data_IF_358920792280
#
_entry.id   IF_358920792280
#
_cell.length_a   1.000
_cell.length_b   1.000
_cell.length_c   1.000
_cell.angle_alpha   90.00
_cell.angle_beta   90.00
_cell.angle_gamma   90.00
#
_symmetry.space_group_name_H-M   'P 1'
#
loop_
_entity.id
_entity.type
_entity.pdbx_description
1 polymer ?
#
# COMPACT_ATOMS: atom_id res chain seq x y z
N UNK A 1 16.61 0.31 -10.32
CA UNK A 1 16.79 -0.73 -11.44
C UNK A 1 16.12 -1.99 -10.33
N UNK A 2 15.21 -2.24 -11.10
CA UNK A 2 14.45 -4.15 -10.19
C UNK A 2 15.81 -5.12 -10.75
N UNK A 3 15.75 -6.38 -9.99
CA UNK A 3 16.69 -7.56 -10.27
C UNK A 3 16.64 -7.95 -11.53
N UNK A 4 18.10 -8.31 -11.80
CA UNK A 4 18.16 -9.19 -13.00
C UNK A 4 17.64 -10.56 -12.69
N UNK A 5 18.23 -11.40 -14.34
CA UNK A 5 17.76 -12.86 -13.78
C UNK A 5 19.13 -13.48 -13.29
N UNK A 6 20.21 -13.23 -13.48
CA UNK A 6 21.35 -13.66 -12.62
C UNK A 6 21.50 -12.86 -11.21
N UNK A 7 20.95 -11.81 -10.83
CA UNK A 7 20.98 -11.65 -9.62
C UNK A 7 19.67 -12.42 -8.90
N UNK A 8 18.98 -12.87 -9.30
CA UNK A 8 18.34 -13.62 -8.70
C UNK A 8 18.35 -14.95 -8.68
N UNK A 9 19.20 -15.39 -9.61
CA UNK A 9 19.57 -16.64 -9.52
C UNK A 9 20.96 -16.70 -8.08
N UNK A 10 21.71 -15.70 -8.24
CA UNK A 10 22.52 -15.80 -6.88
C UNK A 10 21.82 -15.94 -5.79
N UNK A 11 20.69 -14.90 -5.64
CA UNK A 11 19.66 -14.69 -4.44
C UNK A 11 19.31 -16.09 -4.02
N UNK A 12 18.87 -17.29 -4.88
CA UNK A 12 18.52 -18.24 -4.60
C UNK A 12 18.99 -19.36 -3.83
N UNK A 13 20.35 -19.35 -4.23
CA UNK A 13 21.97 -19.84 -3.51
C UNK A 13 22.15 -19.37 -2.32
N UNK A 14 21.91 -17.74 -1.68
CA UNK A 14 22.34 -17.62 -0.46
C UNK A 14 21.37 -17.74 0.33
N UNK A 15 21.52 -18.28 1.67
CA UNK A 15 20.65 -18.37 3.24
C UNK A 15 20.55 -17.28 3.92
N UNK A 16 18.87 -17.02 3.60
CA UNK A 16 18.03 -16.42 4.96
C UNK A 16 18.46 -15.21 4.80
N UNK A 17 17.84 -13.90 4.35
CA UNK A 17 17.46 -12.22 4.73
C UNK A 17 16.28 -13.01 4.90
N UNK A 18 15.39 -11.54 5.74
CA UNK A 18 14.34 -11.42 5.99
C UNK A 18 13.44 -10.93 4.07
N UNK A 19 14.47 -10.61 3.23
CA UNK A 19 13.71 -10.05 1.78
C UNK A 19 13.90 -11.54 1.14
N UNK A 20 13.93 -12.42 1.09
CA UNK A 20 13.51 -14.19 0.54
C UNK A 20 13.05 -14.75 0.90
N UNK A 21 11.50 -15.06 0.18
CA UNK A 21 10.66 -16.30 0.61
C UNK A 21 10.75 -17.11 -0.41
N UNK A 22 10.54 -18.38 0.30
CA UNK A 22 10.81 -19.22 -0.52
C UNK A 22 9.16 -20.60 -0.76
N UNK A 23 8.48 -20.95 -1.42
CA UNK A 23 7.51 -21.88 -1.47
C UNK A 23 7.63 -22.82 -2.75
N UNK A 24 7.38 -23.94 -2.54
CA UNK A 24 7.46 -24.89 -3.29
C UNK A 24 6.45 -25.17 -4.27
N UNK A 25 4.98 -25.01 -3.95
CA UNK A 25 4.03 -24.26 -4.73
C UNK A 25 3.18 -23.36 -3.98
N UNK A 26 1.89 -22.86 -4.82
CA UNK A 26 0.68 -22.11 -4.15
C UNK A 26 -0.56 -22.88 -3.88
N UNK A 27 -0.28 -23.27 -2.43
CA UNK A 27 -1.35 -24.24 -2.30
C UNK A 27 -2.69 -23.68 -1.75
N UNK A 28 -1.82 -22.31 -0.79
CA UNK A 28 -3.18 -21.22 -0.74
C UNK A 28 -2.83 -19.90 -1.20
N UNK A 29 -4.15 -19.22 -1.29
CA UNK A 29 -4.01 -17.79 -1.58
C UNK A 29 -3.92 -17.03 -0.53
N UNK A 30 -3.98 -17.75 0.56
CA UNK A 30 -3.90 -16.46 2.24
C UNK A 30 -2.22 -16.74 2.25
N UNK A 31 -1.37 -17.68 1.99
CA UNK A 31 0.19 -17.52 2.26
C UNK A 31 1.06 -16.74 1.25
N UNK A 32 0.62 -16.53 0.23
CA UNK A 32 1.27 -16.06 -0.49
C UNK A 32 0.60 -14.29 -0.68
N UNK A 33 -0.71 -14.12 -0.21
CA UNK A 33 -0.95 -12.96 -0.18
C UNK A 33 -0.37 -12.53 1.43
N UNK A 34 -0.64 -13.16 2.70
CA UNK A 34 0.46 -12.62 3.92
C UNK A 34 2.16 -12.13 3.82
N UNK A 35 2.76 -13.25 2.56
CA UNK A 35 4.43 -12.73 2.52
C UNK A 35 4.25 -11.52 1.64
N UNK A 36 3.26 -11.24 0.35
CA UNK A 36 3.06 -10.06 -0.10
C UNK A 36 2.90 -8.56 0.82
N UNK A 37 2.19 -8.92 1.34
CA UNK A 37 1.65 -7.61 2.19
C UNK A 37 2.81 -7.24 2.88
N UNK A 38 3.50 -8.51 3.92
CA UNK A 38 5.15 -8.59 5.12
C UNK A 38 6.10 -7.80 4.07
N UNK A 39 6.20 -8.05 2.60
CA UNK A 39 7.43 -7.65 2.07
C UNK A 39 6.83 -6.05 1.60
N UNK A 40 5.33 -5.82 1.17
CA UNK A 40 5.08 -4.33 1.02
C UNK A 40 5.02 -3.43 1.91
N UNK A 41 4.84 -3.76 3.61
CA UNK A 41 4.76 -2.94 4.97
C UNK A 41 6.55 -2.92 4.99
N UNK A 42 7.12 -3.79 5.09
CA UNK A 42 8.70 -4.05 5.46
C UNK A 42 9.60 -3.46 5.10
N UNK A 43 9.51 -3.69 3.30
CA UNK A 43 10.77 -3.32 2.31
C UNK A 43 11.17 -1.98 2.60
N UNK A 44 12.33 -1.88 2.85
CA UNK A 44 13.14 -0.28 2.82
C UNK A 44 12.96 0.19 1.26
N UNK A 45 13.23 2.14 1.09
CA UNK A 45 12.95 2.53 0.17
C UNK A 45 14.80 2.29 -0.15
N UNK A 46 14.61 1.94 -1.76
CA UNK A 46 15.58 1.43 -2.83
C UNK A 46 15.98 -0.13 -2.54
N UNK A 47 15.16 -1.22 -1.33
CA UNK A 47 15.67 -2.45 -1.77
C UNK A 47 14.69 -3.05 -2.25
N UNK A 48 14.83 -4.97 -2.58
CA UNK A 48 13.78 -5.09 -3.32
C UNK A 48 13.31 -6.43 -2.21
N UNK A 49 12.24 -7.31 -2.25
CA UNK A 49 12.03 -8.42 -1.60
C UNK A 49 11.70 -9.58 -2.69
N UNK A 50 12.06 -10.45 -2.38
CA UNK A 50 11.69 -11.59 -3.94
C UNK A 50 10.59 -12.79 -3.05
N UNK A 51 9.70 -12.81 -3.52
CA UNK A 51 8.97 -14.35 -3.24
C UNK A 51 9.30 -15.46 -4.58
N UNK A 52 10.28 -16.63 -4.16
CA UNK A 52 10.42 -17.66 -4.84
C UNK A 52 9.34 -18.49 -5.23
N UNK A 53 8.72 -18.89 -6.13
CA UNK A 53 7.88 -19.83 -6.37
C UNK A 53 8.22 -21.40 -6.81
N UNK A 54 8.13 -22.58 -6.47
CA UNK A 54 8.99 -23.48 -7.03
C UNK A 54 10.23 -23.94 -6.42
N UNK A 55 10.09 -23.64 -5.25
CA UNK A 55 11.37 -23.73 -4.60
C UNK A 55 11.70 -24.30 -3.33
N UNK A 56 11.90 -24.97 -2.66
CA UNK A 56 11.79 -25.19 -1.00
C UNK A 56 12.15 -24.76 -0.14
N UNK A 57 11.66 -24.66 0.96
CA UNK A 57 12.59 -24.28 2.12
C UNK A 57 13.64 -23.84 2.17
N UNK A 58 14.09 -25.00 2.55
CA UNK A 58 15.50 -25.68 1.98
C UNK A 58 16.38 -25.07 1.17
N UNK A 59 16.20 -24.60 -0.10
CA UNK A 59 17.02 -24.18 -1.73
C UNK A 59 16.43 -24.85 -2.80
N UNK A 60 16.24 -26.23 -1.91
CA UNK A 60 15.82 -27.20 -3.44
C UNK A 60 15.01 -26.87 -4.52
N UNK A 61 15.26 -26.87 -5.37
CA UNK A 61 14.70 -26.68 -6.88
C UNK A 61 13.54 -27.56 -7.36
N UNK A 62 12.61 -27.18 -6.90
CA UNK A 62 11.58 -28.25 -7.34
C UNK A 62 10.80 -28.15 -8.44
N UNK A 63 10.58 -26.51 -8.91
CA UNK A 63 10.33 -26.55 -10.15
C UNK A 63 8.60 -25.94 -10.56
N UNK A 64 8.17 -25.28 -11.17
CA UNK A 64 6.75 -25.21 -11.39
C UNK A 64 6.44 -25.51 -12.89
N UNK A 65 5.44 -26.62 -12.52
CA UNK A 65 4.21 -27.56 -14.25
C UNK A 65 3.88 -25.83 -15.36
N UNK A 66 3.59 -24.53 -14.89
CA UNK A 66 2.98 -23.58 -15.36
C UNK A 66 3.37 -22.81 -14.65
N UNK A 67 4.54 -22.32 -15.22
CA UNK A 67 5.15 -20.71 -15.15
C UNK A 67 4.15 -19.26 -15.16
N UNK A 68 2.89 -19.43 -16.06
CA UNK A 68 2.19 -18.41 -16.23
C UNK A 68 1.01 -18.32 -15.17
N UNK A 69 0.63 -19.46 -15.20
CA UNK A 69 -0.52 -19.80 -14.14
C UNK A 69 -0.13 -19.14 -12.93
N UNK A 70 1.33 -19.91 -12.41
CA UNK A 70 1.98 -19.53 -11.03
C UNK A 70 1.84 -17.43 -10.96
N UNK A 71 2.23 -16.92 -12.30
CA UNK A 71 2.11 -15.15 -12.35
C UNK A 71 1.35 -14.87 -12.06
N UNK A 72 0.23 -15.52 -12.96
CA UNK A 72 -1.12 -15.26 -12.82
C UNK A 72 -1.69 -15.55 -11.26
N UNK A 73 -1.52 -16.36 -10.64
CA UNK A 73 -1.90 -16.42 -9.31
C UNK A 73 -1.66 -15.32 -8.47
N UNK A 74 -0.28 -15.34 -8.31
CA UNK A 74 0.51 -13.72 -7.60
C UNK A 74 -0.10 -12.90 -7.70
N UNK A 75 -0.28 -12.36 -9.45
CA UNK A 75 -0.88 -10.97 -9.88
C UNK A 75 -2.13 -10.94 -9.24
N UNK A 76 -3.57 -11.70 -9.03
CA UNK A 76 -4.78 -12.02 -8.80
C UNK A 76 -4.24 -11.84 -7.18
N UNK A 77 -3.46 -11.86 -6.20
CA UNK A 77 -3.44 -12.03 -5.10
C UNK A 77 -3.05 -10.85 -4.61
N UNK A 78 -2.63 -10.02 -5.41
CA UNK A 78 -1.27 -8.82 -5.23
C UNK A 78 -2.80 -7.74 -5.57
N UNK A 79 -3.67 -8.08 -6.42
CA UNK A 79 -4.83 -6.82 -7.00
C UNK A 79 -5.70 -7.13 -6.78
N UNK A 80 -6.07 -8.44 -5.73
CA UNK A 80 -7.93 -8.13 -5.77
C UNK A 80 -7.67 -8.86 -3.84
N UNK A 81 -6.87 -9.62 -3.64
CA UNK A 81 -6.44 -9.85 -2.06
C UNK A 81 -6.15 -9.28 -1.09
N UNK A 82 -5.11 -8.25 -1.68
CA UNK A 82 -4.60 -7.36 -0.73
C UNK A 82 -5.03 -5.89 -1.33
N UNK A 83 -4.89 -4.82 0.23
CA UNK A 83 -5.49 -3.89 -0.19
C UNK A 83 -4.37 -2.48 0.78
N UNK A 84 -3.82 -1.34 -0.06
CA UNK A 84 -4.06 -1.17 -1.10
C UNK A 84 -3.59 -2.05 -1.97
N UNK A 85 -3.75 -2.08 -3.68
CA UNK A 85 -3.22 -3.24 -4.53
C UNK A 85 -1.57 -3.48 -4.32
N UNK A 86 -1.19 -4.03 -4.35
CA UNK A 86 0.40 -4.67 -4.39
C UNK A 86 1.29 -4.27 -5.58
N UNK A 87 2.17 -3.59 -6.19
CA UNK A 87 2.98 -3.32 -7.09
C UNK A 87 4.23 -4.80 -6.90
N UNK A 88 4.30 -5.28 -8.69
CA UNK A 88 4.80 -6.56 -8.15
C UNK A 88 5.59 -6.73 -9.62
N UNK A 89 6.70 -7.04 -10.09
CA UNK A 89 7.10 -7.72 -10.87
C UNK A 89 7.30 -9.19 -11.20
N UNK A 90 7.06 -9.90 -12.25
CA UNK A 90 7.08 -11.47 -11.86
C UNK A 90 7.83 -12.02 -13.09
N UNK A 91 9.17 -12.88 -12.83
CA UNK A 91 9.84 -13.23 -13.33
C UNK A 91 9.94 -15.26 -13.66
N UNK A 92 10.11 -15.55 -14.41
CA UNK A 92 10.14 -17.01 -14.92
C UNK A 92 11.90 -17.01 -14.98
N UNK A 93 12.13 -17.77 -14.67
CA UNK A 93 13.87 -17.75 -14.22
C UNK A 93 13.90 -19.72 -14.35
N UNK A 94 14.78 -20.37 -15.38
CA UNK A 94 14.99 -21.43 -15.62
C UNK A 94 16.64 -21.58 -14.65
N UNK A 95 16.79 -22.85 -13.99
CA UNK A 95 17.33 -23.21 -13.34
C UNK A 95 17.76 -24.96 -13.42
N UNK A 96 18.89 -25.52 -13.52
CA UNK A 96 18.49 -26.89 -13.51
C UNK A 96 18.04 -27.81 -14.26
N UNK A 97 17.66 -27.04 -15.48
CA UNK A 97 16.02 -27.73 -16.79
C UNK A 97 14.86 -27.69 -15.99
N UNK A 98 14.44 -27.08 -15.24
CA UNK A 98 13.15 -26.86 -14.40
C UNK A 98 13.01 -25.08 -14.11
N UNK A 99 11.72 -24.58 -14.34
CA UNK A 99 11.06 -23.19 -14.41
C UNK A 99 10.63 -23.23 -13.18
N UNK A 100 11.06 -21.94 -12.59
CA UNK A 100 10.59 -21.07 -10.81
C UNK A 100 9.87 -19.51 -11.08
N UNK A 101 9.22 -19.46 -10.47
CA UNK A 101 8.73 -17.89 -10.44
C UNK A 101 9.35 -17.09 -9.52
N UNK A 102 9.98 -16.06 -9.61
CA UNK A 102 10.27 -14.74 -9.21
C UNK A 102 9.19 -13.91 -8.61
N UNK A 103 8.42 -13.53 -7.72
CA UNK A 103 7.73 -12.27 -7.42
C UNK A 103 8.49 -11.50 -6.82
N UNK A 104 9.05 -9.71 -7.42
CA UNK A 104 9.73 -8.95 -6.45
C UNK A 104 8.78 -7.76 -6.08
N UNK A 105 8.65 -7.66 -5.01
CA UNK A 105 8.40 -6.48 -4.14
C UNK A 105 9.34 -5.09 -4.05
N UNK A 106 9.00 -4.19 -4.13
CA UNK A 106 9.84 -3.09 -3.80
C UNK A 106 9.20 -2.30 -3.13
N UNK A 107 9.42 -1.31 -2.18
CA UNK A 107 8.95 -0.64 -1.30
C UNK A 107 7.56 0.44 -1.62
N UNK A 108 6.46 0.18 -0.69
CA UNK A 108 5.44 0.71 -1.46
C UNK A 108 5.61 2.10 -0.56
N UNK A 109 5.41 2.84 -1.18
CA UNK A 109 4.82 4.42 -1.19
C UNK A 109 3.21 4.45 -0.56
N UNK A 110 2.61 3.51 -0.91
CA UNK A 110 0.97 3.69 -0.08
C UNK A 110 0.93 2.56 1.02
N UNK A 111 1.74 2.81 1.74
CA UNK A 111 1.79 1.58 3.33
C UNK A 111 0.50 2.36 4.35
N UNK A 112 -0.08 1.52 4.89
CA UNK A 112 0.16 0.51 5.35
C UNK A 112 -1.03 -0.56 4.16
N UNK A 113 -0.20 -1.79 3.46
CA UNK A 113 -1.22 -2.95 3.23
C UNK A 113 -1.40 -3.73 3.79
N UNK A 114 -2.86 -3.84 3.64
CA UNK A 114 -3.79 -4.92 4.26
C UNK A 114 -3.89 -6.03 3.71
N UNK A 115 -4.16 -7.50 3.88
CA UNK A 115 -4.64 -8.94 3.70
C UNK A 115 -5.67 -8.92 3.22
N UNK A 116 -6.55 -7.53 2.72
CA UNK A 116 -8.17 -7.91 2.49
C UNK A 116 -8.40 -6.31 2.52
N UNK A 117 -9.58 -6.36 2.03
CA UNK A 117 -10.33 -4.94 1.50
C UNK A 117 -10.68 -4.23 3.22
N UNK A 118 -10.21 -3.26 3.08
CA UNK A 118 -11.57 -2.29 4.35
C UNK A 118 -13.13 -2.82 3.95
N UNK A 119 -13.98 -2.94 4.90
CA UNK A 119 -15.23 -2.89 4.55
C UNK A 119 -16.08 -1.87 5.12
N UNK A 120 -17.05 -1.26 4.68
CA UNK A 120 -18.14 -0.38 5.11
C UNK A 120 -19.40 -0.47 4.69
N UNK A 121 -20.10 -0.28 6.18
CA UNK A 121 -21.61 -0.03 5.76
C UNK A 121 -22.05 0.77 5.34
N UNK A 122 -22.87 0.37 3.98
CA UNK A 122 -23.71 0.78 3.35
C UNK A 122 -25.04 0.83 3.35
N UNK A 123 -26.20 1.80 4.37
CA UNK A 123 -27.40 0.71 4.41
C UNK A 123 -27.69 -0.59 5.40
N UNK A 124 -27.96 -1.22 4.65
CA UNK A 124 -28.19 -3.21 5.11
C UNK A 124 -27.51 -3.76 4.38
N UNK A 125 -26.15 -3.22 3.60
CA UNK A 125 -24.84 -4.08 2.88
C UNK A 125 -23.71 -3.89 3.12
N UNK A 126 -22.52 -4.79 3.54
CA UNK A 126 -21.46 -4.32 3.62
C UNK A 126 -20.78 -4.67 2.55
N UNK A 127 -20.07 -3.49 1.78
CA UNK A 127 -19.66 -3.36 0.89
C UNK A 127 -17.77 -2.65 0.84
N UNK A 128 -16.88 -3.25 -0.10
CA UNK A 128 -15.27 -3.29 -0.12
C UNK A 128 -15.34 -1.74 -0.62
N UNK A 129 -14.99 -1.09 0.72
CA UNK A 129 -14.95 0.55 0.29
C UNK A 129 -13.55 0.78 -0.97
N UNK A 130 -14.19 1.94 -1.47
CA UNK A 130 -13.57 2.26 -2.77
C UNK A 130 -12.01 2.85 -2.03
N UNK A 131 -11.14 3.01 -2.93
CA UNK A 131 -10.13 4.13 -2.58
C UNK A 131 -10.33 5.25 -1.83
N UNK A 132 -10.91 5.92 -2.34
CA UNK A 132 -11.25 7.19 -1.68
C UNK A 132 -11.74 7.27 -0.45
N UNK A 133 -12.62 6.13 -0.47
CA UNK A 133 -13.31 6.16 1.24
C UNK A 133 -12.25 5.18 2.40
N UNK A 134 -11.23 4.53 1.81
CA UNK A 134 -10.17 3.45 2.57
C UNK A 134 -9.26 5.11 2.79
N UNK A 135 -8.92 5.89 1.98
CA UNK A 135 -7.84 6.79 2.00
C UNK A 135 -8.50 7.65 3.48
N UNK A 136 -9.87 8.00 3.47
CA UNK A 136 -10.51 8.77 4.19
C UNK A 136 -10.52 8.08 5.56
N UNK A 137 -10.73 6.37 5.75
CA UNK A 137 -10.71 5.97 6.96
C UNK A 137 -9.40 5.79 7.28
N UNK A 138 -8.27 6.11 6.60
CA UNK A 138 -6.65 6.06 6.93
C UNK A 138 -6.59 7.46 7.54
N UNK A 139 -7.04 8.01 6.93
CA UNK A 139 -6.86 9.67 7.50
C UNK A 139 -7.97 9.91 8.92
N UNK A 140 -8.77 9.19 9.10
CA UNK A 140 -9.50 9.53 10.53
C UNK A 140 -8.79 8.81 11.50
N UNK A 141 -7.65 8.17 10.95
CA UNK A 141 -7.02 7.78 12.52
C UNK A 141 -6.12 8.29 12.90
N UNK A 142 -5.74 9.77 12.07
CA UNK A 142 -4.89 10.59 12.86
C UNK A 142 -6.00 11.16 13.57
N UNK A 143 -5.08 11.75 15.16
CA UNK A 143 -6.01 12.73 15.96
C UNK A 143 -6.83 13.82 15.80
N UNK A 144 -6.21 14.52 14.67
CA UNK A 144 -6.33 15.57 13.97
C UNK A 144 -7.48 15.81 12.81
N UNK A 145 -7.29 14.66 12.36
CA UNK A 145 -7.72 14.30 10.98
C UNK A 145 -9.33 13.72 11.23
N UNK A 146 -9.92 12.93 12.03
CA UNK A 146 -10.73 12.50 12.47
C UNK A 146 -12.04 13.57 13.00
N UNK A 147 -11.69 14.43 13.68
CA UNK A 147 -12.76 15.22 14.39
C UNK A 147 -13.34 16.36 12.92
N UNK A 148 -12.22 16.86 12.05
CA UNK A 148 -12.59 17.70 10.72
C UNK A 148 -13.61 16.82 9.94
N UNK A 149 -13.39 15.24 9.98
CA UNK A 149 -13.94 14.43 9.08
C UNK A 149 -15.54 14.61 9.54
N UNK A 150 -15.33 14.16 10.87
CA UNK A 150 -16.78 14.17 11.50
C UNK A 150 -17.56 15.01 11.47
N UNK A 151 -16.40 16.31 11.56
CA UNK A 151 -17.73 17.89 10.72
C UNK A 151 -18.29 17.66 9.55
N UNK A 152 -17.11 17.52 8.56
CA UNK A 152 -17.26 17.73 7.03
C UNK A 152 -18.76 16.95 7.52
N UNK A 153 -19.10 15.28 7.48
CA UNK A 153 -20.49 14.59 7.35
C UNK A 153 -21.63 14.92 8.12
N UNK A 154 -21.16 15.82 9.47
CA UNK A 154 -22.37 16.40 9.76
C UNK A 154 -22.83 18.05 9.45
N UNK A 155 -21.85 18.60 8.60
CA UNK A 155 -22.58 19.70 7.83
C UNK A 155 -21.48 20.98 9.12
N UNK A 156 -20.79 20.92 9.94
CA UNK A 156 -20.38 21.38 10.88
C UNK A 156 -19.56 22.21 10.82
N UNK A 157 -19.59 23.91 10.77
CA UNK A 157 -18.80 24.38 10.36
C UNK A 157 -16.89 24.16 11.70
N UNK A 158 -15.93 24.33 11.17
CA UNK A 158 -14.76 24.37 11.80
C UNK A 158 -14.03 26.19 11.90
N UNK A 159 -13.33 26.07 13.04
CA UNK A 159 -12.30 27.37 13.21
C UNK A 159 -11.44 26.73 12.76
N UNK A 160 -10.37 27.20 12.08
CA UNK A 160 -8.66 27.59 11.63
C UNK A 160 -7.87 28.56 12.12
N UNK A 161 -6.98 28.33 13.13
CA UNK A 161 -6.30 28.76 14.28
C UNK A 161 -5.21 28.48 13.83
N UNK A 162 -4.17 29.45 12.45
CA UNK A 162 -2.68 29.34 11.84
C UNK A 162 -2.23 30.89 12.08
N UNK A 163 -0.81 30.26 12.46
CA UNK A 163 0.47 31.53 12.47
C UNK A 163 1.26 30.98 10.98
N UNK A 164 1.10 32.35 10.38
CA UNK A 164 1.69 32.43 9.02
C UNK A 164 3.30 32.56 9.32
N UNK A 165 4.18 31.53 9.01
CA UNK A 165 5.65 31.58 9.49
C UNK A 165 5.96 31.60 7.96
N UNK A 166 7.05 32.52 7.13
CA UNK A 166 7.70 32.43 5.57
C UNK A 166 7.37 33.67 5.19
N UNK A 167 8.47 34.11 4.75
CA UNK A 167 8.80 35.41 3.80
C UNK A 167 8.51 36.55 4.07
N UNK A 168 9.23 37.28 4.88
CA UNK A 168 9.59 38.43 4.98
C UNK A 168 8.73 39.29 6.27
N UNK A 169 7.33 38.99 6.66
CA UNK A 169 7.04 39.53 7.96
C UNK A 169 7.17 38.47 9.29
N UNK A 170 8.23 38.99 10.11
CA UNK A 170 8.28 38.51 11.34
C UNK A 170 6.87 38.95 12.26
N UNK A 171 6.52 39.82 11.98
CA UNK A 171 5.08 40.38 12.58
C UNK A 171 3.91 40.46 12.07
N UNK A 172 3.77 39.34 11.34
CA UNK A 172 2.69 38.76 11.08
C UNK A 172 1.81 38.04 11.99
N UNK A 173 0.42 38.51 12.89
CA UNK A 173 -0.17 37.93 13.99
C UNK A 173 -0.80 36.67 13.25
N UNK A 174 -1.61 35.82 14.05
CA UNK A 174 -2.65 34.63 13.77
C UNK A 174 -3.64 35.39 12.95
N UNK A 175 -4.02 34.23 11.60
CA UNK A 175 -5.12 34.56 11.46
C UNK A 175 -6.23 33.40 11.68
N UNK A 176 -7.22 33.68 12.04
CA UNK A 176 -8.33 32.98 11.98
C UNK A 176 -9.45 32.93 11.34
N UNK A 177 -9.93 32.00 10.64
CA UNK A 177 -11.17 31.47 9.56
C UNK A 177 -11.82 31.01 10.57
N UNK A 178 -13.16 31.64 10.56
CA UNK A 178 -14.21 31.18 11.48
C UNK A 178 -15.29 30.11 10.34
N UNK A 179 -16.26 29.22 10.99
CA UNK A 179 -17.15 28.89 9.95
C UNK A 179 -17.11 28.23 8.86
N UNK A 180 -15.59 27.89 8.59
CA UNK A 180 -15.63 27.10 7.33
C UNK A 180 -15.95 25.86 7.05
N UNK A 181 -15.73 25.42 5.90
CA UNK A 181 -16.92 23.96 5.40
C UNK A 181 -15.33 23.06 5.32
N UNK A 182 -15.01 22.08 5.78
CA UNK A 182 -14.17 20.95 4.91
C UNK A 182 -14.93 20.15 3.93
N UNK A 183 -13.98 20.65 3.19
CA UNK A 183 -14.58 19.90 1.25
C UNK A 183 -13.71 18.84 1.16
N UNK A 184 -12.41 18.78 1.43
CA UNK A 184 -11.62 17.87 1.77
C UNK A 184 -10.33 17.50 2.78
N UNK A 185 -10.25 15.75 3.01
CA UNK A 185 -9.05 15.83 3.93
C UNK A 185 -8.27 14.76 3.55
N UNK A 186 -7.17 15.04 3.31
CA UNK A 186 -6.32 13.60 3.25
C UNK A 186 -5.15 13.31 4.05
N UNK A 187 -4.19 12.43 3.99
CA UNK A 187 -3.41 12.13 5.18
C UNK A 187 -2.42 13.38 4.86
N UNK A 188 -2.33 14.15 3.82
CA UNK A 188 -1.44 14.89 3.40
C UNK A 188 -1.66 16.46 3.50
N UNK A 189 -3.33 16.61 3.62
CA UNK A 189 -3.60 17.84 3.81
C UNK A 189 -5.23 18.19 3.88
N UNK A 190 -5.25 19.19 3.74
CA UNK A 190 -6.89 19.43 4.03
C UNK A 190 -7.34 20.86 3.28
N UNK A 191 -8.43 20.44 2.31
CA UNK A 191 -9.07 21.91 1.32
C UNK A 191 -10.47 22.51 2.37
N UNK A 192 -10.37 23.36 2.53
CA UNK A 192 -11.60 24.89 2.98
C UNK A 192 -11.78 25.62 2.50
N UNK A 193 -13.35 25.66 2.72
CA UNK A 193 -14.22 26.72 1.95
C UNK A 193 -14.67 27.45 2.78
N UNK A 194 -13.95 28.97 3.21
CA UNK A 194 -14.53 30.10 4.16
C UNK A 194 -15.79 30.42 3.63
N UNK A 195 -16.55 30.75 5.04
CA UNK A 195 -17.81 31.19 4.98
C UNK A 195 -18.24 32.55 4.00
N UNK A 196 -18.89 32.48 2.94
CA UNK A 196 -18.96 33.74 1.79
C UNK A 196 -18.05 34.47 1.24
N UNK A 197 -17.12 33.94 0.55
CA UNK A 197 -16.85 35.06 -0.91
C UNK A 197 -16.17 33.79 -1.68
N UNK A 198 -16.51 34.45 -3.28
CA UNK A 198 -15.79 34.39 -4.54
C UNK A 198 -13.98 34.14 -4.53
N UNK A 199 -13.54 33.13 -5.21
CA UNK A 199 -12.28 32.59 -5.41
C UNK A 199 -11.40 34.08 -5.47
N UNK A 200 -10.36 33.93 -4.40
CA UNK A 200 -9.28 35.14 -4.36
C UNK A 200 -8.00 34.26 -5.19
#
# INVERSE_FOLDING_TARGET
MCMTDEELKCRLSDFEDGWTERKENIKSTDDIRKTLVAFANSVPDGDEAVLFVGVADGGNIIGVDNPEKAQNSISKTASEWCYPPIKHTARVIGVNGKYIVAAIVQASHNKPHFAGPAFIRSGSQSKKASEEVFNQLIASRISKARPLLESKYKGEGIIIFYWPYGKGNLHAGPKTYADCAVVECTPHYVVLKPPGNNPI
#
